data_IF_042386918461
#
_entry.id   IF_042386918461
#
_cell.length_a   1.000
_cell.length_b   1.000
_cell.length_c   1.000
_cell.angle_alpha   90.00
_cell.angle_beta   90.00
_cell.angle_gamma   90.00
#
_symmetry.space_group_name_H-M   'P 1'
#
loop_
_entity.id
_entity.type
_entity.pdbx_description
1 polymer ?
#
# COMPACT_ATOMS: atom_id res chain seq x y z
N UNK A 1 -14.69 -14.25 6.29
CA UNK A 1 -13.11 -13.94 6.14
C UNK A 1 -12.90 -14.31 4.86
N UNK A 2 -12.13 -13.85 4.20
CA UNK A 2 -11.14 -14.15 3.04
C UNK A 2 -10.27 -15.44 3.11
N UNK A 3 -10.81 -16.23 2.38
CA UNK A 3 -9.78 -17.40 2.19
C UNK A 3 -8.43 -17.26 1.76
N UNK A 4 -7.74 -16.20 1.50
CA UNK A 4 -6.73 -15.76 0.72
C UNK A 4 -5.63 -16.38 1.34
N UNK A 5 -4.56 -16.68 0.79
CA UNK A 5 -2.97 -17.34 1.06
C UNK A 5 -2.41 -16.40 0.68
N UNK A 6 -1.15 -16.25 1.41
CA UNK A 6 -0.55 -15.53 0.73
C UNK A 6 0.86 -16.32 0.25
N UNK A 7 1.12 -16.00 -1.06
CA UNK A 7 2.20 -16.74 -1.88
C UNK A 7 3.73 -16.12 -1.21
N UNK A 8 4.65 -16.61 -0.99
CA UNK A 8 5.96 -15.82 -0.56
C UNK A 8 7.26 -16.67 -1.35
N UNK A 9 7.43 -16.21 -2.45
CA UNK A 9 8.30 -16.44 -3.80
C UNK A 9 9.63 -15.50 -3.64
N UNK A 10 10.72 -16.11 -2.89
CA UNK A 10 11.59 -15.22 -3.25
C UNK A 10 12.19 -15.17 -4.46
N UNK A 11 12.51 -13.17 -5.02
CA UNK A 11 12.78 -12.93 -5.84
C UNK A 11 11.43 -12.57 -6.94
N UNK A 12 10.39 -13.05 -6.94
CA UNK A 12 9.41 -13.01 -7.77
C UNK A 12 8.88 -11.64 -8.01
N UNK A 13 8.29 -11.64 -9.07
CA UNK A 13 7.61 -10.26 -9.60
C UNK A 13 5.52 -10.46 -9.36
N UNK A 14 4.72 -9.89 -8.62
CA UNK A 14 4.22 -9.64 -7.94
C UNK A 14 2.84 -8.37 -8.71
N UNK A 15 1.48 -8.71 -9.17
CA UNK A 15 0.94 -7.88 -9.38
C UNK A 15 0.02 -7.19 -8.16
N UNK A 16 -0.40 -5.83 -7.60
CA UNK A 16 -0.76 -5.53 -6.36
C UNK A 16 -1.69 -4.85 -7.30
N UNK A 17 -3.09 -5.21 -6.48
CA UNK A 17 -4.42 -4.07 -6.13
C UNK A 17 -4.37 -3.04 -4.59
N UNK A 18 -3.94 -2.23 -4.47
CA UNK A 18 -4.46 -1.39 -3.27
C UNK A 18 -5.80 -0.60 -3.64
N UNK A 19 -6.49 -0.53 -2.73
CA UNK A 19 -7.18 0.54 -2.76
C UNK A 19 -7.66 1.24 -1.04
N UNK A 20 -7.98 2.56 -1.45
CA UNK A 20 -8.72 3.20 -0.22
C UNK A 20 -9.70 2.83 0.57
N UNK A 21 -10.49 2.79 1.86
CA UNK A 21 -11.25 1.98 1.83
C UNK A 21 -12.88 2.77 1.50
N UNK A 22 -12.69 4.02 1.39
CA UNK A 22 -13.79 4.85 0.74
C UNK A 22 -13.62 5.06 -0.77
N UNK A 23 -14.15 3.94 -1.74
CA UNK A 23 -14.02 4.18 -3.10
C UNK A 23 -14.91 4.75 -3.56
N UNK A 24 -15.89 5.65 -3.60
CA UNK A 24 -16.61 6.16 -4.39
C UNK A 24 -16.35 7.82 -3.32
N UNK A 25 -16.35 8.92 -4.69
CA UNK A 25 -16.31 10.55 -4.27
C UNK A 25 -14.95 10.55 -3.50
N UNK A 26 -13.50 10.30 -3.94
CA UNK A 26 -12.52 10.13 -3.12
C UNK A 26 -11.48 9.93 -3.76
N UNK A 27 -10.34 10.87 -3.94
CA UNK A 27 -9.69 11.48 -4.74
C UNK A 27 -7.97 11.79 -3.62
N UNK A 28 -8.19 10.79 -2.67
CA UNK A 28 -7.02 11.02 -1.68
C UNK A 28 -5.45 10.78 -1.90
N UNK A 29 -5.84 9.74 -2.62
CA UNK A 29 -4.01 9.59 -3.36
C UNK A 29 -3.65 10.22 -4.37
N UNK A 30 -4.49 11.05 -5.57
CA UNK A 30 -4.22 11.50 -6.56
C UNK A 30 -3.80 12.86 -5.84
N UNK A 31 -4.79 13.44 -5.02
CA UNK A 31 -4.62 15.03 -4.03
C UNK A 31 -3.27 15.22 -2.92
N UNK A 32 -2.71 13.53 -2.43
CA UNK A 32 -2.31 13.29 -1.97
C UNK A 32 -0.33 13.06 -2.39
N UNK A 33 -0.74 13.29 -4.24
CA UNK A 33 0.14 11.93 -4.83
C UNK A 33 1.86 12.00 -4.64
N UNK A 34 2.35 13.13 -3.74
CA UNK A 34 3.82 13.49 -3.36
C UNK A 34 4.16 12.99 -2.44
N UNK A 35 3.08 12.68 -1.55
CA UNK A 35 3.13 12.18 -0.22
C UNK A 35 3.31 10.64 -0.65
N UNK A 36 2.30 10.25 -1.45
CA UNK A 36 2.39 8.98 -1.81
C UNK A 36 3.64 8.37 -2.76
N UNK A 37 3.90 9.34 -3.50
CA UNK A 37 5.49 9.27 -4.15
C UNK A 37 6.65 9.25 -3.09
N UNK A 38 6.56 9.88 -2.00
CA UNK A 38 7.49 10.06 -1.10
C UNK A 38 7.56 8.29 0.16
N UNK A 39 5.92 8.30 -0.08
CA UNK A 39 6.14 6.70 0.87
C UNK A 39 6.82 5.68 0.14
N UNK A 40 6.87 6.01 -1.15
CA UNK A 40 7.46 4.36 -1.71
C UNK A 40 9.02 4.75 -2.38
N UNK A 41 9.57 5.66 -2.18
CA UNK A 41 11.07 6.35 -2.35
C UNK A 41 11.60 5.80 -1.10
N UNK A 42 10.70 6.29 0.23
CA UNK A 42 11.45 6.08 0.81
C UNK A 42 11.48 4.49 1.94
N UNK A 43 10.26 3.50 1.20
CA UNK A 43 10.50 2.29 1.35
C UNK A 43 11.42 1.71 0.64
N UNK A 44 11.60 1.70 -0.54
CA UNK A 44 12.34 1.44 -1.81
C UNK A 44 14.23 1.83 -1.35
N UNK A 45 14.11 2.83 -0.65
CA UNK A 45 15.48 3.00 0.10
C UNK A 45 15.88 2.20 0.73
N UNK A 46 14.93 1.80 1.92
CA UNK A 46 15.33 1.02 2.97
C UNK A 46 15.66 -0.17 1.92
N UNK A 47 14.64 -1.03 1.99
CA UNK A 47 14.26 -2.34 1.40
C UNK A 47 14.06 -2.41 -0.26
N UNK A 48 15.30 -2.24 -0.77
CA UNK A 48 14.94 -2.04 -2.60
C UNK A 48 14.09 -3.35 -3.10
N UNK A 49 13.64 -2.93 -4.10
CA UNK A 49 12.54 -3.67 -4.94
C UNK A 49 12.43 -2.93 -6.16
N UNK A 50 12.20 -3.43 -7.46
CA UNK A 50 12.38 -2.63 -8.71
C UNK A 50 10.54 -2.33 -9.06
N UNK A 51 10.49 -1.74 -9.35
CA UNK A 51 8.85 -1.20 -9.88
C UNK A 51 9.02 -1.52 -11.15
N UNK A 52 8.10 -2.40 -11.73
CA UNK A 52 8.13 -2.47 -13.07
C UNK A 52 7.12 -1.21 -14.08
N UNK A 53 5.66 -1.28 -12.99
CA UNK A 53 4.65 -0.86 -13.55
C UNK A 53 4.07 -0.24 -12.18
N UNK A 54 3.80 1.11 -12.32
CA UNK A 54 2.57 1.69 -11.38
C UNK A 54 1.46 2.59 -12.06
N UNK A 55 0.44 2.78 -11.72
CA UNK A 55 -0.87 3.45 -12.17
C UNK A 55 -1.62 3.65 -10.84
N UNK A 56 -1.58 4.95 -10.84
CA UNK A 56 -2.33 5.54 -9.59
C UNK A 56 -3.54 6.02 -9.93
N UNK A 57 -5.07 5.45 -9.66
CA UNK A 57 -6.21 6.03 -9.80
C UNK A 57 -6.54 7.08 -8.56
N UNK A 58 -7.35 7.46 -8.46
CA UNK A 58 -8.22 8.90 -7.34
C UNK A 58 -8.33 8.07 -6.24
N UNK A 59 -8.55 6.57 -6.28
CA UNK A 59 -9.05 6.32 -5.02
C UNK A 59 -8.39 4.41 -5.14
N UNK A 60 -7.58 4.35 -5.62
CA UNK A 60 -6.89 2.70 -5.71
C UNK A 60 -5.49 3.09 -6.70
N UNK A 61 -4.44 1.57 -6.69
CA UNK A 61 -3.51 1.97 -7.79
C UNK A 61 -3.47 0.61 -7.92
N UNK A 62 -2.18 -0.01 -8.95
CA UNK A 62 -2.07 -1.25 -9.57
C UNK A 62 -0.39 -0.74 -9.23
N UNK A 63 -0.24 -2.03 -9.06
CA UNK A 63 1.59 -2.07 -9.18
C UNK A 63 2.41 -3.21 -9.20
N UNK A 64 2.93 -3.71 -10.27
CA UNK A 64 3.85 -4.81 -10.46
C UNK A 64 5.40 -4.44 -10.00
N UNK A 65 5.69 -5.30 -8.62
CA UNK A 65 6.95 -5.10 -8.40
C UNK A 65 8.09 -6.90 -8.74
N UNK A 66 9.40 -6.32 -8.85
CA UNK A 66 9.93 -7.35 -8.42
C UNK A 66 11.17 -7.39 -7.39
N UNK A 67 10.79 -8.18 -6.38
CA UNK A 67 11.69 -8.27 -5.26
C UNK A 67 13.24 -8.72 -5.23
N UNK A 68 13.79 -8.28 -4.87
CA UNK A 68 15.55 -9.03 -5.05
C UNK A 68 15.11 -10.30 -4.43
N UNK A 69 16.61 -11.04 -5.00
CA UNK A 69 17.00 -12.62 -4.69
C UNK A 69 16.60 -12.68 -3.29
N UNK A 70 16.34 -14.12 -2.97
CA UNK A 70 16.32 -14.36 -1.31
C UNK A 70 14.69 -13.75 -0.77
N UNK A 71 14.68 -12.74 -1.38
CA UNK A 71 13.18 -11.54 -0.77
C UNK A 71 11.96 -12.13 -1.16
N UNK A 72 11.18 -12.23 -0.34
CA UNK A 72 9.77 -12.45 -0.53
C UNK A 72 8.72 -11.72 0.26
N UNK A 73 9.32 -10.60 1.05
CA UNK A 73 8.52 -10.05 1.89
C UNK A 73 7.72 -8.34 1.19
N UNK A 74 6.79 -8.73 0.57
CA UNK A 74 6.37 -7.29 0.02
C UNK A 74 5.21 -6.60 0.97
N UNK A 75 5.09 -7.78 2.01
CA UNK A 75 3.27 -7.16 2.79
C UNK A 75 4.81 -5.95 3.53
N UNK A 76 5.61 -6.00 4.49
CA UNK A 76 6.31 -5.52 5.07
C UNK A 76 6.26 -4.24 4.57
N UNK A 77 6.60 -4.43 3.03
CA UNK A 77 7.06 -3.14 2.30
C UNK A 77 5.79 -2.20 2.33
N UNK A 78 4.30 -3.11 1.89
CA UNK A 78 2.84 -2.61 2.13
C UNK A 78 2.80 -1.98 3.28
N UNK A 79 3.11 -2.50 4.34
CA UNK A 79 2.74 -2.10 5.28
C UNK A 79 3.33 -0.75 5.97
N UNK A 80 4.50 -0.71 5.77
CA UNK A 80 5.41 0.68 5.66
C UNK A 80 4.59 2.03 4.63
N UNK A 81 4.90 1.67 3.81
CA UNK A 81 4.06 2.59 2.42
C UNK A 81 3.06 3.19 3.42
N UNK A 82 1.78 1.88 3.17
CA UNK A 82 0.67 2.69 3.67
C UNK A 82 0.48 3.55 5.39
N UNK A 83 1.61 2.20 5.96
CA UNK A 83 1.81 3.48 7.61
C UNK A 83 2.34 4.47 7.06
N UNK A 84 3.10 5.30 6.46
CA UNK A 84 4.05 6.75 6.05
C UNK A 84 2.73 7.62 5.07
N UNK A 85 2.09 6.95 4.46
CA UNK A 85 0.71 7.66 3.58
C UNK A 85 0.45 8.17 4.84
N UNK A 86 -0.46 7.08 5.78
CA UNK A 86 -1.55 7.64 6.71
C UNK A 86 -1.42 8.32 7.75
N UNK A 87 0.21 8.62 8.24
CA UNK A 87 0.74 9.30 8.79
C UNK A 87 0.37 10.95 8.50
N UNK A 88 0.07 10.92 7.18
CA UNK A 88 0.39 12.34 6.97
C UNK A 88 -1.11 13.16 6.13
N UNK A 89 -1.94 11.76 6.37
CA UNK A 89 -3.36 12.61 6.23
C UNK A 89 -3.82 12.53 7.53
N UNK A 90 -4.78 13.61 7.58
CA UNK A 90 -5.77 13.84 8.89
C UNK A 90 -6.54 13.13 8.83
N UNK A 91 -6.82 13.21 10.49
CA UNK A 91 -7.93 12.50 11.00
C UNK A 91 -9.25 12.65 10.90
N UNK A 92 -10.01 11.78 10.57
CA UNK A 92 -11.68 12.08 10.48
C UNK A 92 -12.07 11.12 9.60
N UNK A 93 -11.66 10.21 9.41
CA UNK A 93 -12.31 8.97 8.39
C UNK A 93 -12.64 8.14 8.99
N UNK A 94 -14.25 7.43 8.82
CA UNK A 94 -14.98 6.52 8.91
C UNK A 94 -13.47 4.98 9.45
N UNK A 95 -14.18 4.50 11.32
CA UNK A 95 -13.12 3.09 11.17
C UNK A 95 -14.02 2.40 11.42
N UNK A 96 -13.97 0.73 10.68
CA UNK A 96 -14.92 0.31 11.47
C UNK A 96 -14.17 -0.85 12.14
N UNK A 97 -15.39 -1.25 13.22
CA UNK A 97 -15.24 -1.67 14.46
C UNK A 97 -13.54 -2.92 14.35
N UNK A 98 -13.53 -3.53 13.52
CA UNK A 98 -12.56 -4.89 13.13
C UNK A 98 -11.38 -3.68 12.79
N UNK A 99 -10.77 -2.83 12.48
CA UNK A 99 -9.84 -1.93 12.00
C UNK A 99 -9.48 -1.27 13.20
N UNK A 100 -10.47 -0.80 13.92
CA UNK A 100 -10.40 -0.02 15.31
C UNK A 100 -9.54 -1.26 16.16
N UNK A 101 -10.07 -2.41 16.09
CA UNK A 101 -9.82 -3.62 16.89
C UNK A 101 -7.69 -3.75 16.73
N UNK A 102 -7.60 -3.73 15.37
CA UNK A 102 -6.48 -3.88 15.01
C UNK A 102 -5.37 -2.62 15.12
N UNK A 103 -6.23 -1.59 15.88
CA UNK A 103 -5.51 -0.45 15.44
C UNK A 103 -5.11 0.14 14.15
N UNK A 104 -5.74 0.18 12.97
CA UNK A 104 -5.68 0.58 11.77
C UNK A 104 -6.11 1.37 11.76
N UNK A 105 -5.74 2.99 10.54
CA UNK A 105 -6.58 3.80 10.02
C UNK A 105 -7.76 2.89 9.05
N UNK A 106 -8.21 4.13 9.29
CA UNK A 106 -9.83 3.89 8.23
C UNK A 106 -10.07 4.03 6.76
N UNK A 107 -8.21 4.40 6.40
CA UNK A 107 -7.85 4.97 5.24
C UNK A 107 -7.72 3.92 4.35
N UNK A 108 -7.37 2.23 4.06
CA UNK A 108 -7.25 1.45 3.39
C UNK A 108 -7.91 0.64 3.65
#
# INVERSE_FOLDING_TARGET
MTNYRRIYTPGATWFFTVNIAKRRNNRLLVENIDVLRTAFYDVKKKHPFRIEAAVIMPDHLHCLWTLPPGDADYAMRWGQIKGRFSRHIDTGESISKSRKKRRERGLW
#
